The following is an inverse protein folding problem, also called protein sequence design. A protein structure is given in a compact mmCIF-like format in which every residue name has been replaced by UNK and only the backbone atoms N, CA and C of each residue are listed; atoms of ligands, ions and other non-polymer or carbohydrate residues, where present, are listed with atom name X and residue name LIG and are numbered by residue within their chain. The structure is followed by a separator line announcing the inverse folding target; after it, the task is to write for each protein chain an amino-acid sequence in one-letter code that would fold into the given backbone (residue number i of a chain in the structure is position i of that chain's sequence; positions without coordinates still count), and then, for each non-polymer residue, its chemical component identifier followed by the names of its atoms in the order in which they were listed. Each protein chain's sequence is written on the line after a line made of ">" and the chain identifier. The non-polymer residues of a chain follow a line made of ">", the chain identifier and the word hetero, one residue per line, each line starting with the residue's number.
data_IF_390669022849
#
_entry.id   IF_390669022849
#
_cell.length_a   1.000
_cell.length_b   1.000
_cell.length_c   1.000
_cell.angle_alpha   90.00
_cell.angle_beta   90.00
_cell.angle_gamma   90.00
#
_symmetry.space_group_name_H-M   'P 1'
#
loop_
_entity.id
_entity.type
_entity.pdbx_description
1 polymer ?
#
# COMPACT_ATOMS: atom_id res chain seq x y z
N UNK A 1 5.28 24.45 -3.52
CA UNK A 1 4.84 22.95 -4.33
C UNK A 1 6.23 22.49 -4.02
N UNK A 2 5.88 20.98 -3.02
CA UNK A 2 6.70 20.53 -2.91
C UNK A 2 7.29 19.88 -4.04
N UNK A 3 8.73 19.78 -4.48
CA UNK A 3 9.08 19.48 -5.29
C UNK A 3 8.72 17.81 -5.83
N UNK A 4 8.82 17.09 -7.05
CA UNK A 4 8.79 15.94 -6.64
C UNK A 4 9.84 15.00 -6.03
N UNK A 5 11.01 15.22 -6.34
CA UNK A 5 12.42 14.92 -6.10
C UNK A 5 12.12 14.68 -4.28
N UNK A 6 11.16 15.47 -3.78
CA UNK A 6 11.40 14.89 -1.83
C UNK A 6 10.07 13.91 -1.61
N UNK A 7 8.95 14.21 -2.54
CA UNK A 7 7.85 13.05 -2.18
C UNK A 7 8.72 11.96 -2.71
N UNK A 8 9.53 11.45 -3.46
CA UNK A 8 10.21 10.26 -4.17
C UNK A 8 11.27 10.20 -3.07
N UNK A 9 11.64 11.42 -2.13
CA UNK A 9 12.62 10.77 -1.44
C UNK A 9 12.12 10.28 -0.01
N UNK A 10 11.17 10.89 0.41
CA UNK A 10 10.40 10.87 1.49
C UNK A 10 9.60 9.22 1.60
N UNK A 11 9.28 8.72 0.24
CA UNK A 11 8.58 7.68 0.08
C UNK A 11 9.72 6.49 0.31
N UNK A 12 10.90 7.01 -0.47
CA UNK A 12 12.28 5.82 -0.47
C UNK A 12 12.63 5.21 1.40
N UNK A 13 12.25 6.69 1.83
CA UNK A 13 13.26 6.71 2.97
C UNK A 13 12.11 6.10 4.38
N UNK A 14 10.67 6.13 4.02
CA UNK A 14 9.95 5.49 4.87
C UNK A 14 9.57 4.03 4.14
N UNK A 15 10.33 3.55 3.06
CA UNK A 15 10.17 1.73 2.70
C UNK A 15 11.21 1.20 3.35
N UNK A 16 12.44 2.22 3.64
CA UNK A 16 13.91 1.60 4.22
C UNK A 16 13.44 1.16 5.60
N UNK A 17 12.73 2.44 6.24
CA UNK A 17 12.77 2.62 7.71
C UNK A 17 11.45 1.34 8.13
N UNK A 18 10.07 1.37 7.30
CA UNK A 18 9.23 0.63 7.43
C UNK A 18 9.63 -1.46 7.31
N UNK A 19 11.09 -1.41 6.00
CA UNK A 19 11.45 -2.91 5.74
C UNK A 19 11.86 -2.84 7.15
N UNK A 20 13.26 -1.85 7.37
CA UNK A 20 14.26 -2.15 8.69
C UNK A 20 13.51 -2.77 9.96
N UNK A 21 12.07 -2.12 10.38
CA UNK A 21 11.06 -2.47 11.43
C UNK A 21 10.90 -3.84 11.74
N UNK A 22 10.83 -3.90 10.56
CA UNK A 22 10.45 -5.80 10.31
C UNK A 22 11.44 -6.21 10.44
N UNK A 23 11.94 -6.39 10.03
CA UNK A 23 13.46 -7.05 9.89
C UNK A 23 14.13 -7.07 11.20
N UNK A 24 14.12 -6.21 11.84
CA UNK A 24 14.47 -5.92 13.43
C UNK A 24 13.55 -6.45 14.58
N UNK A 25 12.15 -6.53 14.54
CA UNK A 25 11.10 -7.11 15.04
C UNK A 25 10.98 -8.62 14.87
N UNK A 26 11.43 -9.36 13.58
CA UNK A 26 11.15 -10.61 13.61
C UNK A 26 12.35 -11.23 13.89
N UNK A 27 13.87 -10.66 13.91
CA UNK A 27 14.96 -10.83 13.78
C UNK A 27 15.40 -11.25 16.02
N UNK A 28 14.80 -10.02 16.31
CA UNK A 28 14.75 -9.97 18.05
C UNK A 28 13.52 -10.85 18.46
N UNK A 29 12.76 -10.90 17.53
CA UNK A 29 11.32 -12.09 18.09
C UNK A 29 12.06 -13.25 17.92
N UNK A 30 12.63 -13.57 16.64
CA UNK A 30 12.93 -15.13 16.59
C UNK A 30 14.17 -15.79 17.19
N UNK A 31 15.13 -14.84 17.26
CA UNK A 31 16.73 -14.39 17.56
C UNK A 31 17.35 -14.84 16.16
N UNK A 32 16.52 -15.46 14.88
CA UNK A 32 17.49 -15.40 13.90
C UNK A 32 16.99 -13.96 12.86
N UNK A 33 18.28 -13.55 12.82
CA UNK A 33 18.03 -12.59 11.54
C UNK A 33 17.64 -12.75 9.98
N UNK A 34 18.40 -14.12 9.79
CA UNK A 34 18.13 -14.79 8.90
C UNK A 34 16.33 -14.68 8.14
N UNK A 35 15.44 -15.12 9.38
CA UNK A 35 13.75 -14.94 9.30
C UNK A 35 13.39 -13.50 8.98
N UNK A 36 14.34 -12.48 9.56
CA UNK A 36 13.84 -11.29 9.85
C UNK A 36 14.01 -10.80 7.92
N UNK A 37 15.02 -11.02 7.44
CA UNK A 37 15.45 -10.82 6.42
C UNK A 37 14.46 -11.18 5.43
N UNK A 38 14.30 -12.68 4.93
CA UNK A 38 13.33 -13.25 4.36
C UNK A 38 11.49 -13.09 4.35
N UNK A 39 11.41 -12.67 5.89
CA UNK A 39 9.69 -11.99 6.16
C UNK A 39 9.77 -10.65 5.47
N UNK A 40 10.90 -9.48 5.99
CA UNK A 40 11.15 -7.92 5.27
C UNK A 40 10.52 -8.25 3.58
N UNK A 41 11.31 -9.05 2.91
CA UNK A 41 11.42 -9.37 1.36
C UNK A 41 9.92 -9.84 0.87
N UNK A 42 9.61 -10.66 1.16
CA UNK A 42 7.94 -11.18 1.35
C UNK A 42 6.81 -10.48 1.75
N UNK A 43 7.29 -9.13 2.79
CA UNK A 43 5.84 -8.56 3.36
C UNK A 43 5.75 -7.15 2.51
N UNK A 44 6.76 -6.61 1.53
CA UNK A 44 7.04 -5.80 0.64
C UNK A 44 6.05 -5.60 -0.52
N UNK A 45 6.11 -7.20 -1.22
CA UNK A 45 5.45 -6.96 -2.51
C UNK A 45 3.88 -8.07 -2.10
N UNK A 46 4.20 -8.51 -0.78
CA UNK A 46 2.74 -9.01 -0.20
C UNK A 46 1.63 -7.58 0.04
N UNK A 47 2.02 -6.66 0.67
CA UNK A 47 1.51 -5.48 1.12
C UNK A 47 0.86 -4.73 -0.19
N UNK A 48 1.86 -4.60 -1.28
CA UNK A 48 1.57 -3.95 -2.35
C UNK A 48 0.11 -4.91 -2.84
N UNK A 49 0.57 -5.69 -3.01
CA UNK A 49 -0.59 -7.38 -3.62
C UNK A 49 -2.21 -7.11 -3.01
N UNK A 50 -2.21 -7.01 -1.56
CA UNK A 50 -3.05 -6.50 -0.64
C UNK A 50 -3.54 -5.59 -0.63
N UNK A 51 -2.92 -4.73 -0.96
CA UNK A 51 -3.29 -3.39 -1.04
C UNK A 51 -4.55 -3.11 -2.22
N UNK A 52 -3.76 -3.46 -3.61
CA UNK A 52 -4.50 -3.97 -5.11
C UNK A 52 -5.68 -4.47 -4.78
N UNK A 53 -5.83 -5.65 -4.42
CA UNK A 53 -6.97 -6.27 -3.98
C UNK A 53 -7.57 -5.67 -3.20
N UNK A 54 -7.67 -5.44 -2.19
CA UNK A 54 -8.09 -4.44 -1.02
C UNK A 54 -8.88 -3.16 -2.12
N UNK A 55 -8.47 -2.85 -3.03
CA UNK A 55 -8.76 -1.91 -3.30
C UNK A 55 -9.97 -1.86 -4.91
N UNK A 56 -9.53 -3.39 -5.25
CA UNK A 56 -10.24 -3.95 -5.91
C UNK A 56 -11.97 -4.66 -5.59
N UNK A 57 -11.65 -5.17 -4.45
CA UNK A 57 -12.90 -5.67 -3.62
C UNK A 57 -13.26 -4.60 -3.28
N UNK A 58 -12.94 -3.41 -2.78
CA UNK A 58 -13.69 -1.96 -2.36
C UNK A 58 -14.56 -1.72 -3.37
N UNK A 59 -13.85 -1.19 -4.58
CA UNK A 59 -14.49 -0.36 -5.73
C UNK A 59 -15.67 -1.57 -6.10
N UNK A 60 -15.35 -3.42 -5.79
CA UNK A 60 -16.36 -4.02 -6.93
C UNK A 60 -17.36 -3.97 -5.82
N UNK A 61 -17.38 -3.84 -4.33
CA UNK A 61 -18.47 -4.43 -3.47
C UNK A 61 -19.03 -3.41 -2.41
N UNK A 62 -18.34 -2.13 -2.06
CA UNK A 62 -18.60 -1.39 -0.83
C UNK A 62 -18.87 -0.14 -1.72
N UNK A 63 -18.77 0.33 -2.94
CA UNK A 63 -18.82 1.15 -3.68
C UNK A 63 -18.88 2.97 -3.00
N UNK A 64 -18.36 2.65 -2.01
CA UNK A 64 -17.65 4.09 -1.29
C UNK A 64 -16.22 4.26 -2.12
N UNK A 65 -16.42 5.21 -2.99
CA UNK A 65 -14.98 5.81 -4.31
C UNK A 65 -15.25 6.01 -5.17
N UNK A 66 -16.59 5.80 -5.30
CA UNK A 66 -17.38 6.74 -6.75
C UNK A 66 -17.18 7.85 -6.51
N UNK A 67 -16.57 8.71 -7.42
CA UNK A 67 -16.46 10.14 -6.71
C UNK A 67 -18.16 10.53 -7.57
N UNK A 68 -18.77 11.25 -6.80
CA UNK A 68 -20.34 11.54 -7.70
C UNK A 68 -20.52 12.11 -8.54
N UNK A 69 -19.25 12.60 -9.02
CA UNK A 69 -19.43 13.08 -10.61
C UNK A 69 -19.37 11.78 -11.93
N UNK A 70 -19.18 10.35 -11.62
CA UNK A 70 -19.26 9.32 -12.02
C UNK A 70 -20.69 9.09 -11.93
N UNK A 71 -21.20 8.87 -11.02
CA UNK A 71 -23.17 8.64 -10.65
C UNK A 71 -23.79 9.48 -11.48
N UNK A 72 -23.39 11.24 -11.36
CA UNK A 72 -24.31 11.89 -12.39
C UNK A 72 -24.19 11.93 -13.86
N UNK A 73 -22.85 11.50 -14.49
CA UNK A 73 -22.87 10.90 -15.87
C UNK A 73 -23.92 9.76 -15.94
N UNK A 74 -23.38 9.07 -15.35
CA UNK A 74 -24.24 7.56 -15.33
C UNK A 74 -26.06 7.67 -16.12
N UNK A 75 -26.62 8.56 -14.84
CA UNK A 75 -28.14 9.23 -14.93
C UNK A 75 -27.83 9.96 -16.35
N UNK A 76 -27.20 10.96 -16.50
CA UNK A 76 -27.73 12.00 -17.64
C UNK A 76 -27.40 11.08 -18.63
N UNK A 77 -27.21 10.42 -19.44
CA UNK A 77 -26.92 9.67 -20.20
C UNK A 77 -27.62 8.58 -20.63
N UNK A 78 -28.69 8.52 -19.54
CA UNK A 78 -29.93 7.39 -19.43
C UNK A 78 -31.33 8.28 -19.85
N UNK A 79 -30.91 9.73 -20.26
CA UNK A 79 -32.52 10.57 -20.49
C UNK A 79 -31.79 10.87 -21.50
#
# INVERSE_FOLDING_TARGET
>A
MISWKRHAAKTMTWRIVATTTTVVIVGVGTGEWAVGVGVGAVEFPTKMLLYYLHERVWYKFIGLGVTAAESSLSSAEAE
#
